data_IF_916356227576
#
_entry.id   IF_916356227576
#
_cell.length_a   1.000
_cell.length_b   1.000
_cell.length_c   1.000
_cell.angle_alpha   90.00
_cell.angle_beta   90.00
_cell.angle_gamma   90.00
#
_symmetry.space_group_name_H-M   'P 1'
#
loop_
_entity.id
_entity.type
_entity.pdbx_description
1 polymer ?
#
# COMPACT_ATOMS: atom_id res chain seq x y z
N UNK A 1 -14.51 -9.79 1.67
CA UNK A 1 -13.11 -8.97 2.01
C UNK A 1 -13.57 -7.73 2.77
N UNK A 2 -12.66 -7.49 3.43
CA UNK A 2 -12.77 -6.31 4.48
C UNK A 2 -13.30 -4.80 3.92
N UNK A 3 -14.39 -4.29 4.55
CA UNK A 3 -14.87 -3.10 3.46
C UNK A 3 -13.34 -1.93 3.89
N UNK A 4 -12.80 -1.27 3.00
CA UNK A 4 -11.58 -0.28 3.76
C UNK A 4 -12.30 0.79 4.38
N UNK A 5 -11.84 1.23 5.64
CA UNK A 5 -11.48 1.97 6.24
C UNK A 5 -11.39 3.73 5.88
N UNK A 6 -12.61 4.60 6.05
CA UNK A 6 -11.90 5.99 5.62
C UNK A 6 -10.46 6.20 5.90
N UNK A 7 -9.59 5.96 6.79
CA UNK A 7 -8.03 5.97 7.05
C UNK A 7 -7.29 4.99 5.50
N UNK A 8 -7.87 3.82 5.63
CA UNK A 8 -7.40 3.14 4.37
C UNK A 8 -7.57 4.17 3.27
N UNK A 9 -8.88 4.66 2.69
CA UNK A 9 -8.61 5.19 1.98
C UNK A 9 -8.18 6.62 1.85
N UNK A 10 -7.94 7.41 2.49
CA UNK A 10 -7.17 8.79 2.94
C UNK A 10 -5.74 8.32 2.77
N UNK A 11 -5.25 7.38 2.89
CA UNK A 11 -3.85 6.71 3.06
C UNK A 11 -3.69 6.19 1.64
N UNK A 12 -4.77 5.52 0.92
CA UNK A 12 -4.34 5.35 -0.39
C UNK A 12 -4.06 6.10 -1.47
N UNK A 13 -5.14 7.99 -1.30
CA UNK A 13 -4.91 8.89 -1.86
C UNK A 13 -3.83 9.60 -1.46
N UNK A 14 -3.38 9.51 -0.37
CA UNK A 14 -2.35 10.54 0.02
C UNK A 14 -0.90 9.48 -0.91
N UNK A 15 -0.33 8.19 -1.22
CA UNK A 15 0.23 6.95 -1.89
C UNK A 15 -0.71 7.96 -3.18
N UNK A 16 -1.47 7.76 -3.84
CA UNK A 16 -1.35 8.00 -5.11
C UNK A 16 -0.69 9.66 -5.69
N UNK A 17 -0.90 10.54 -4.82
CA UNK A 17 -0.52 11.74 -4.68
C UNK A 17 1.10 11.63 -4.39
N UNK A 18 1.83 11.05 -3.99
CA UNK A 18 3.39 11.15 -4.02
C UNK A 18 3.92 10.55 -4.82
N UNK A 19 2.79 8.96 -5.25
CA UNK A 19 3.52 8.93 -6.75
C UNK A 19 3.66 9.68 -7.90
N UNK A 20 3.27 10.81 -7.88
CA UNK A 20 2.20 11.60 -8.79
C UNK A 20 3.57 12.84 -8.57
N UNK A 21 3.66 13.10 -7.35
CA UNK A 21 5.03 14.37 -6.85
C UNK A 21 6.38 13.52 -7.83
N UNK A 22 6.68 12.52 -7.74
CA UNK A 22 7.42 11.77 -7.82
C UNK A 22 7.56 10.82 -9.52
N UNK A 23 6.83 11.63 -10.30
CA UNK A 23 6.80 11.38 -11.76
C UNK A 23 6.53 9.70 -12.16
N UNK A 24 5.78 9.13 -10.78
CA UNK A 24 5.07 7.84 -11.44
C UNK A 24 3.57 7.04 -11.12
N UNK A 25 3.16 6.52 -11.32
CA UNK A 25 1.81 6.05 -10.90
C UNK A 25 1.53 4.49 -10.65
N UNK A 26 0.31 3.88 -9.68
CA UNK A 26 0.01 2.92 -9.33
C UNK A 26 0.31 1.86 -11.25
N UNK A 27 -0.22 2.53 -11.74
CA UNK A 27 -0.25 1.60 -13.19
C UNK A 27 0.87 1.84 -14.20
N UNK A 28 2.09 2.57 -13.62
CA UNK A 28 3.36 2.40 -14.20
C UNK A 28 4.07 1.26 -13.30
N UNK A 29 4.02 1.33 -12.22
CA UNK A 29 4.63 0.34 -11.40
C UNK A 29 3.80 -1.20 -11.87
N UNK A 30 2.49 -0.96 -12.10
CA UNK A 30 1.97 -2.34 -11.98
C UNK A 30 2.45 -3.17 -13.40
N UNK A 31 2.66 -2.34 -14.68
CA UNK A 31 3.52 -2.44 -15.62
C UNK A 31 4.80 -3.33 -15.94
N UNK A 32 5.55 -2.34 -14.87
CA UNK A 32 6.93 -2.29 -14.33
C UNK A 32 7.22 -3.83 -13.69
N UNK A 33 6.25 -3.91 -12.65
CA UNK A 33 6.04 -5.71 -11.79
C UNK A 33 5.76 -6.59 -12.53
N UNK A 34 4.75 -6.56 -13.59
CA UNK A 34 3.85 -7.81 -14.11
C UNK A 34 2.18 -8.33 -13.00
N UNK A 35 1.86 -7.49 -12.88
CA UNK A 35 0.88 -7.64 -11.52
C UNK A 35 -0.14 -6.74 -12.36
N UNK A 36 -1.71 -7.33 -11.94
CA UNK A 36 -2.78 -6.06 -12.00
C UNK A 36 -2.74 -5.13 -11.28
N UNK A 37 -3.38 -4.27 -11.84
CA UNK A 37 -3.93 -2.64 -11.39
C UNK A 37 -4.38 -3.16 -9.93
N UNK A 38 -5.85 -3.95 -10.35
CA UNK A 38 -6.61 -3.74 -8.64
C UNK A 38 -5.65 -5.07 -8.06
N UNK A 39 -4.38 -5.86 -8.12
CA UNK A 39 -3.85 -6.27 -6.85
C UNK A 39 -3.08 -4.98 -6.20
N UNK A 40 -2.65 -4.00 -6.74
CA UNK A 40 -2.01 -2.80 -6.29
C UNK A 40 -3.45 -2.43 -6.12
N UNK A 41 -4.12 -1.74 -6.19
CA UNK A 41 -5.17 -1.13 -5.65
C UNK A 41 -5.55 -1.98 -4.17
N UNK A 42 -5.38 -2.88 -4.30
CA UNK A 42 -5.89 -3.57 -2.86
C UNK A 42 -5.15 -3.63 -1.84
N UNK A 43 -3.71 -3.43 -2.82
CA UNK A 43 -2.57 -3.68 -1.59
C UNK A 43 -2.30 -1.98 -1.06
N UNK A 44 -2.60 -0.96 -2.03
CA UNK A 44 -2.37 0.11 -1.48
C UNK A 44 -3.62 0.57 -0.37
N UNK A 45 -5.14 -0.16 -0.68
CA UNK A 45 -5.96 0.34 0.39
C UNK A 45 -6.02 -0.80 1.49
N UNK A 46 -4.55 -1.28 1.59
CA UNK A 46 -4.52 -2.19 2.67
C UNK A 46 -5.75 -3.46 2.87
N UNK A 47 -6.00 -3.60 1.60
CA UNK A 47 -7.27 -4.79 1.63
C UNK A 47 -5.96 -6.39 1.39
N UNK A 48 -5.70 -6.69 0.98
CA UNK A 48 -4.69 -7.62 0.67
C UNK A 48 -3.25 -7.22 1.08
N UNK A 49 -2.52 -8.18 1.42
CA UNK A 49 -0.72 -8.01 1.52
C UNK A 49 -0.10 -8.51 0.63
N UNK A 50 0.97 -8.13 0.50
CA UNK A 50 1.39 -8.31 -0.78
C UNK A 50 3.48 -8.21 -0.73
N UNK A 51 4.07 -8.64 -0.28
CA UNK A 51 5.76 -8.07 0.26
C UNK A 51 6.20 -7.37 -1.09
N UNK A 52 6.00 -8.33 -2.09
CA UNK A 52 6.78 -7.86 -3.24
C UNK A 52 5.50 -6.39 -3.72
N UNK A 53 4.81 -6.24 -3.64
CA UNK A 53 3.81 -5.25 -4.27
C UNK A 53 3.79 -3.92 -3.07
N UNK A 54 4.03 -4.18 -1.92
CA UNK A 54 4.67 -3.28 -1.08
C UNK A 54 5.85 -2.76 -0.95
N UNK A 55 6.79 -3.67 -1.16
CA UNK A 55 7.88 -3.27 -1.42
C UNK A 55 8.30 -2.32 -2.62
N UNK A 56 7.58 -2.56 -3.75
CA UNK A 56 7.74 -1.90 -4.82
C UNK A 56 6.80 -0.20 -4.66
N UNK A 57 5.98 -0.10 -3.98
CA UNK A 57 4.98 1.24 -3.60
C UNK A 57 5.93 1.77 -2.49
N UNK A 58 6.89 1.00 -1.82
CA UNK A 58 7.14 1.61 -0.80
C UNK A 58 8.53 2.32 -1.19
N UNK A 59 9.56 1.54 -2.13
CA UNK A 59 10.79 2.08 -3.01
C UNK A 59 10.41 2.98 -3.68
N UNK A 60 9.14 3.22 -4.28
CA UNK A 60 8.13 4.04 -5.38
C UNK A 60 8.03 5.55 -4.59
N UNK A 61 7.51 5.71 -3.51
CA UNK A 61 7.39 7.26 -2.32
C UNK A 61 8.74 7.27 -1.55
N UNK A 62 10.10 6.47 -1.77
CA UNK A 62 10.80 6.77 -0.62
C UNK A 62 11.00 6.69 0.17
N UNK A 63 10.01 5.68 0.99
CA UNK A 63 9.51 4.54 2.16
C UNK A 63 9.98 3.33 2.07
N UNK A 64 9.90 3.14 3.64
CA UNK A 64 9.78 1.43 4.03
C UNK A 64 8.85 0.85 3.86
N UNK A 65 8.59 -0.45 3.66
CA UNK A 65 7.38 -1.02 3.58
C UNK A 65 6.44 -0.78 4.77
N UNK A 66 7.24 -1.37 5.89
CA UNK A 66 6.74 -0.92 7.04
C UNK A 66 6.44 0.25 7.35
N UNK A 67 7.05 1.30 7.09
CA UNK A 67 6.47 2.94 7.38
C UNK A 67 4.88 3.38 6.68
N UNK A 68 5.19 2.70 5.65
CA UNK A 68 4.41 3.29 4.42
C UNK A 68 3.42 1.89 4.66
N UNK A 69 3.15 0.36 5.04
CA UNK A 69 2.40 -0.04 5.14
C UNK A 69 2.28 -0.88 6.69
N UNK A 70 2.13 -0.13 7.88
CA UNK A 70 1.90 -0.47 9.19
C UNK A 70 1.24 -1.63 9.55
N UNK A 71 2.56 -2.99 9.96
CA UNK A 71 1.30 -3.87 10.14
C UNK A 71 0.47 -3.39 12.01
N UNK A 72 -0.86 -3.15 11.52
CA UNK A 72 -2.05 -2.90 12.89
C UNK A 72 -1.95 -4.62 13.01
N UNK A 73 -1.17 -4.94 14.15
CA UNK A 73 -1.85 -5.39 15.13
C UNK A 73 -2.52 -4.89 15.90
N UNK A 74 -3.79 -5.47 16.16
CA UNK A 74 -4.87 -5.17 16.61
C UNK A 74 -4.17 -5.39 18.18
N UNK A 75 -4.47 -3.98 19.22
CA UNK A 75 -4.31 -4.54 20.61
C UNK A 75 -5.08 -5.47 21.08
N UNK A 76 -4.63 -6.58 21.27
CA UNK A 76 -4.76 -8.18 21.75
C UNK A 76 -4.02 -9.11 21.35
N UNK A 77 -2.57 -9.05 21.99
CA UNK A 77 -2.19 -10.47 22.44
C UNK A 77 -1.28 -10.25 23.45
N UNK A 78 -2.21 -10.06 24.54
CA UNK A 78 -1.90 -11.47 26.21
C UNK A 78 -0.51 -10.90 26.76
N UNK A 79 -0.24 -9.99 27.39
CA UNK A 79 0.45 -10.11 28.35
C UNK A 79 0.04 -10.96 29.70
N UNK A 80 0.36 -12.21 29.80
CA UNK A 80 0.55 -12.80 30.50
C UNK A 80 1.49 -13.02 32.16
#
# INVERSE_FOLDING_TARGET
MRTPTKADLDAHERLKAELRIRGTSLAQISRDLGVSDSALTLVGKRMCRSQRIEKALALAVGASPEDLFPDFQEEGVIMA
#
